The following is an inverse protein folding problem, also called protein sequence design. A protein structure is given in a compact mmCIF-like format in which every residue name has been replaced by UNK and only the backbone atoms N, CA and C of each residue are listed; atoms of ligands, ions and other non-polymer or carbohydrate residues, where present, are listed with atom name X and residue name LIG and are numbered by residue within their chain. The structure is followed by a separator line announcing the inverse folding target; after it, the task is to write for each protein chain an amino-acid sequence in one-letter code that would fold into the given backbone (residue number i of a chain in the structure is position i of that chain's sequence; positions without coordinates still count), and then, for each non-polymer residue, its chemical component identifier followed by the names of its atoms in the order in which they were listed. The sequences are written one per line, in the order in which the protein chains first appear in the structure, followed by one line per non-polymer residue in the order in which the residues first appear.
data_IF_448075056234
#
_entry.id   IF_448075056234
#
_cell.length_a   1.000
_cell.length_b   1.000
_cell.length_c   1.000
_cell.angle_alpha   90.00
_cell.angle_beta   90.00
_cell.angle_gamma   90.00
#
_symmetry.space_group_name_H-M   'P 1'
#
loop_
_entity.id
_entity.type
_entity.pdbx_description
1 polymer ?
#
# COMPACT_ATOMS: atom_id res chain seq x y z
N UNK A 1 10.69 44.91 -50.76
CA UNK A 1 10.93 43.88 -49.95
C UNK A 1 10.32 43.98 -48.73
N UNK A 2 9.41 43.18 -48.82
CA UNK A 2 8.44 42.96 -47.63
C UNK A 2 8.58 42.09 -46.73
N UNK A 3 9.72 41.87 -46.22
CA UNK A 3 10.63 41.31 -45.18
C UNK A 3 9.69 41.45 -43.69
N UNK A 4 9.46 42.21 -43.44
CA UNK A 4 8.89 42.55 -42.28
C UNK A 4 7.54 41.99 -41.76
N UNK A 5 6.31 42.57 -43.55
CA UNK A 5 5.37 41.68 -42.83
C UNK A 5 5.21 40.00 -43.24
N UNK A 6 5.99 39.33 -43.65
CA UNK A 6 6.37 37.90 -44.10
C UNK A 6 6.76 37.52 -42.67
N UNK A 7 7.50 38.48 -41.89
CA UNK A 7 8.03 37.77 -40.23
C UNK A 7 6.78 37.60 -39.55
N UNK A 8 6.11 38.97 -39.57
CA UNK A 8 4.81 39.16 -38.33
C UNK A 8 3.94 37.86 -38.91
N UNK A 9 3.77 37.32 -40.45
CA UNK A 9 2.60 36.10 -40.94
C UNK A 9 3.09 34.92 -40.44
N UNK A 10 4.66 34.74 -40.73
CA UNK A 10 5.02 33.51 -39.66
C UNK A 10 4.96 33.45 -38.25
N UNK A 11 5.44 34.49 -37.84
CA UNK A 11 5.38 34.44 -36.09
C UNK A 11 3.32 34.54 -35.38
N UNK A 12 3.12 34.64 -36.55
CA UNK A 12 1.32 35.08 -36.08
C UNK A 12 1.17 32.99 -36.10
N UNK A 13 1.38 32.60 -37.19
CA UNK A 13 1.40 31.46 -37.70
C UNK A 13 1.96 30.31 -36.51
N UNK A 14 2.92 30.74 -36.07
CA UNK A 14 3.58 29.72 -35.37
C UNK A 14 3.12 30.01 -33.82
N UNK A 15 2.71 31.33 -33.59
CA UNK A 15 1.53 31.45 -32.55
C UNK A 15 0.23 30.37 -32.07
N UNK A 16 -0.12 30.50 -33.50
CA UNK A 16 -1.45 29.85 -33.79
C UNK A 16 -1.50 28.31 -33.68
N UNK A 17 -0.10 28.07 -34.48
CA UNK A 17 0.11 26.46 -34.35
C UNK A 17 0.73 25.88 -32.52
N UNK A 18 1.45 26.73 -31.83
CA UNK A 18 1.50 26.78 -30.34
C UNK A 18 0.28 26.27 -29.82
N UNK A 19 -0.90 27.49 -30.42
CA UNK A 19 -2.43 27.31 -29.26
C UNK A 19 -3.24 25.92 -29.89
N UNK A 20 -2.88 25.62 -31.16
CA UNK A 20 -3.32 24.51 -31.81
C UNK A 20 -3.34 23.27 -31.30
N UNK A 21 -1.98 23.24 -31.09
CA UNK A 21 -0.86 22.33 -30.72
C UNK A 21 -1.62 21.75 -28.89
N UNK A 22 -1.38 22.83 -28.30
CA UNK A 22 -1.93 23.01 -26.75
C UNK A 22 -3.13 22.62 -26.77
N UNK A 23 -4.39 23.29 -27.59
CA UNK A 23 -5.97 22.52 -27.55
C UNK A 23 -5.98 21.47 -28.31
N UNK A 24 -4.56 20.90 -28.91
CA UNK A 24 -5.04 18.88 -29.20
C UNK A 24 -4.34 18.14 -28.15
N UNK A 25 -3.53 18.83 -27.57
CA UNK A 25 -2.62 18.22 -26.35
C UNK A 25 -3.59 18.06 -25.33
N UNK A 26 -4.40 18.90 -24.62
CA UNK A 26 -5.71 19.56 -23.88
C UNK A 26 -7.03 18.48 -23.90
N UNK A 27 -7.30 18.29 -25.43
CA UNK A 27 -8.99 17.81 -25.77
C UNK A 27 -8.26 16.33 -26.80
N UNK A 28 -6.92 15.71 -27.03
CA UNK A 28 -6.75 14.50 -26.69
C UNK A 28 -7.43 13.86 -24.93
N UNK A 29 -8.51 13.38 -25.52
CA UNK A 29 -8.96 12.48 -23.86
C UNK A 29 -7.37 11.59 -24.08
N UNK A 30 -6.38 12.12 -22.94
CA UNK A 30 -6.36 10.92 -21.69
C UNK A 30 -7.40 9.80 -22.12
N UNK A 31 -7.23 9.00 -22.78
CA UNK A 31 -8.15 7.91 -22.27
C UNK A 31 -7.34 7.38 -21.17
N UNK A 32 -8.70 8.13 -19.87
CA UNK A 32 -8.32 7.59 -18.73
C UNK A 32 -7.92 6.25 -18.95
N UNK A 33 -6.60 5.52 -18.50
CA UNK A 33 -6.28 4.43 -18.21
C UNK A 33 -7.32 3.79 -18.12
N UNK A 34 -7.86 2.84 -18.57
CA UNK A 34 -8.93 2.24 -18.50
C UNK A 34 -8.19 0.99 -17.29
N UNK A 35 -7.91 1.70 -15.86
CA UNK A 35 -7.91 0.62 -14.83
C UNK A 35 -9.66 0.88 -14.80
N UNK A 36 -10.38 0.09 -15.67
CA UNK A 36 -10.75 -1.07 -15.07
C UNK A 36 -9.79 -2.19 -14.73
N UNK A 37 -9.15 -1.69 -13.68
CA UNK A 37 -9.51 -2.56 -12.87
C UNK A 37 -10.49 -2.84 -12.47
N UNK A 38 -11.89 -3.74 -12.74
CA UNK A 38 -13.06 -4.55 -12.43
C UNK A 38 -12.81 -3.93 -10.87
N UNK A 39 -13.34 -2.89 -10.17
CA UNK A 39 -13.66 -2.52 -8.74
C UNK A 39 -15.61 -3.51 -9.18
N UNK A 40 -15.82 -4.46 -8.78
CA UNK A 40 -16.79 -5.20 -8.92
C UNK A 40 -18.07 -3.95 -8.84
N UNK A 41 -19.14 -4.17 -9.32
CA UNK A 41 -19.70 -2.76 -8.98
C UNK A 41 -21.07 -2.81 -8.10
N UNK A 42 -20.30 -3.55 -6.70
CA UNK A 42 -20.92 -4.26 -5.33
C UNK A 42 -19.77 -3.33 -3.90
N UNK A 43 -18.78 -2.36 -4.32
CA UNK A 43 -18.57 -1.10 -3.49
C UNK A 43 -19.85 -0.61 -2.52
N UNK A 44 -20.42 -1.05 -1.63
CA UNK A 44 -20.93 -0.33 -0.30
C UNK A 44 -20.52 1.33 -0.59
N UNK A 45 -21.97 1.51 -0.57
CA UNK A 45 -22.06 3.10 -0.27
C UNK A 45 -21.34 4.15 0.48
N UNK A 46 -20.33 3.38 1.31
CA UNK A 46 -20.04 3.98 2.34
C UNK A 46 -18.54 3.82 2.17
N UNK A 47 -17.53 4.13 0.92
CA UNK A 47 -16.25 3.62 0.91
C UNK A 47 -15.39 5.08 1.51
N UNK A 48 -13.87 4.82 1.99
CA UNK A 48 -13.34 5.90 2.58
C UNK A 48 -12.09 5.68 2.11
N UNK A 49 -11.30 6.57 1.96
CA UNK A 49 -9.64 6.66 0.87
C UNK A 49 -9.03 7.26 2.65
N UNK A 50 -8.17 6.63 2.93
CA UNK A 50 -6.83 7.23 3.65
C UNK A 50 -5.57 7.47 3.07
N UNK A 51 -4.78 8.21 3.66
CA UNK A 51 -3.27 8.53 2.58
C UNK A 51 -2.54 7.39 3.36
N UNK A 52 -1.70 7.21 3.14
CA UNK A 52 -0.47 6.38 3.31
C UNK A 52 -0.28 6.92 5.30
N UNK A 53 0.26 8.46 5.24
CA UNK A 53 0.52 9.10 6.21
C UNK A 53 -0.17 8.99 7.68
N UNK A 54 -1.63 8.78 7.20
CA UNK A 54 -2.90 8.32 8.04
C UNK A 54 -2.92 7.26 8.45
N UNK A 55 -2.48 6.23 7.33
CA UNK A 55 -2.24 4.37 8.23
C UNK A 55 -1.54 4.49 9.04
N UNK A 56 -0.54 4.77 8.57
CA UNK A 56 0.99 4.50 9.04
C UNK A 56 1.11 5.09 10.80
N UNK A 57 0.07 6.49 10.83
CA UNK A 57 -0.40 7.07 12.34
C UNK A 57 -1.35 6.12 13.16
N UNK A 58 -2.38 5.54 12.07
CA UNK A 58 -3.31 4.42 13.12
C UNK A 58 -2.24 3.15 13.38
N UNK A 59 -1.18 2.72 12.39
CA UNK A 59 -1.02 1.67 12.26
C UNK A 59 0.11 1.82 13.81
N UNK A 60 0.78 2.70 13.87
CA UNK A 60 1.73 2.85 15.02
C UNK A 60 1.29 3.39 16.43
N UNK A 61 0.26 3.80 16.48
CA UNK A 61 -0.80 4.39 17.54
C UNK A 61 -1.28 3.33 17.68
N UNK A 62 -1.82 2.20 17.18
CA UNK A 62 -2.27 0.58 17.97
C UNK A 62 -1.17 0.15 18.15
N UNK A 63 -0.28 -0.13 17.53
CA UNK A 63 0.78 -1.05 18.10
C UNK A 63 1.84 -0.35 19.14
N UNK A 64 2.08 0.77 19.53
CA UNK A 64 2.02 1.42 21.04
C UNK A 64 1.22 1.40 21.90
N UNK A 65 0.20 1.35 21.68
CA UNK A 65 -1.00 1.15 22.75
C UNK A 65 -0.91 -0.57 23.15
N UNK A 66 -1.51 -1.55 22.64
CA UNK A 66 -1.17 -3.26 22.52
C UNK A 66 0.04 -3.69 22.51
N UNK A 67 1.54 -3.28 22.15
CA UNK A 67 2.38 -3.87 22.49
C UNK A 67 3.11 -3.06 22.69
N UNK A 68 4.19 -2.87 24.31
CA UNK A 68 5.16 -2.30 24.85
C UNK A 68 6.02 -2.82 24.08
N UNK A 69 6.30 -3.27 22.88
CA UNK A 69 7.21 -3.37 21.92
C UNK A 69 7.54 -2.11 21.24
N UNK A 70 9.16 -2.46 20.92
CA UNK A 70 9.67 -1.68 19.81
C UNK A 70 9.32 -1.90 18.56
N UNK A 71 8.12 -1.89 18.16
CA UNK A 71 7.65 -2.29 16.60
C UNK A 71 7.37 -0.83 16.18
N UNK A 72 7.86 -0.49 15.12
CA UNK A 72 7.66 0.91 14.08
C UNK A 72 7.30 0.28 12.54
N UNK A 73 6.00 0.99 12.19
CA UNK A 73 5.69 0.83 10.38
C UNK A 73 5.96 2.12 9.99
N UNK A 74 6.24 2.21 8.88
CA UNK A 74 6.90 3.18 7.79
C UNK A 74 6.09 3.24 6.32
N UNK A 75 5.73 3.70 6.12
CA UNK A 75 4.29 3.57 4.54
C UNK A 75 5.06 4.73 3.76
N UNK A 76 6.07 4.39 2.88
CA UNK A 76 6.36 5.39 1.84
C UNK A 76 5.80 5.07 0.45
N UNK A 77 5.40 5.29 -0.75
CA UNK A 77 5.20 5.72 -2.18
C UNK A 77 6.04 4.01 -3.01
N UNK A 78 7.34 3.74 -2.18
CA UNK A 78 8.09 2.87 -2.56
C UNK A 78 7.80 1.41 -1.84
N UNK A 79 8.06 1.53 -0.26
CA UNK A 79 7.40 -0.04 0.12
C UNK A 79 6.98 0.46 1.51
N UNK A 80 6.36 -0.61 2.13
CA UNK A 80 6.14 -0.71 3.33
C UNK A 80 7.21 -1.44 4.57
N UNK A 81 7.52 -0.97 5.33
CA UNK A 81 8.46 -1.08 6.43
C UNK A 81 8.43 -1.42 7.88
N UNK A 82 8.25 -3.02 7.87
CA UNK A 82 8.06 -3.17 9.53
C UNK A 82 9.50 -2.70 10.56
N UNK A 83 9.40 -2.23 11.51
CA UNK A 83 11.09 -2.29 12.19
C UNK A 83 10.67 -3.18 13.33
N UNK A 84 11.17 -3.80 14.15
CA UNK A 84 10.59 -4.89 15.02
C UNK A 84 12.18 -4.86 16.21
N UNK A 85 12.23 -4.50 16.99
CA UNK A 85 13.56 -4.68 17.99
C UNK A 85 13.21 -6.36 18.97
N UNK A 86 13.79 -7.18 18.21
CA UNK A 86 13.26 -8.58 19.21
C UNK A 86 14.07 -9.44 19.64
N UNK A 87 14.04 -9.70 21.11
CA UNK A 87 15.09 -10.60 22.00
C UNK A 87 15.49 -11.77 20.93
N UNK A 88 16.22 -12.32 20.42
CA UNK A 88 16.77 -13.77 20.47
C UNK A 88 17.62 -14.27 21.00
N UNK A 89 18.59 -15.26 21.39
CA UNK A 89 19.34 -15.82 21.71
C UNK A 89 19.96 -14.46 23.23
N UNK A 90 19.26 -14.15 23.55
CA UNK A 90 19.46 -12.61 25.17
C UNK A 90 20.19 -12.17 24.11
N UNK A 91 20.54 -11.69 22.87
CA UNK A 91 20.67 -10.84 21.77
C UNK A 91 19.93 -10.04 21.58
N UNK A 92 19.49 -8.74 21.41
CA UNK A 92 19.00 -7.72 20.79
C UNK A 92 18.85 -7.29 19.69
N UNK A 93 17.87 -7.54 18.50
CA UNK A 93 18.32 -7.44 17.26
C UNK A 93 17.10 -6.77 16.54
N UNK A 94 17.59 -5.64 15.38
CA UNK A 94 17.11 -5.01 15.10
C UNK A 94 16.39 -5.14 14.27
N UNK A 95 15.12 -6.16 13.15
CA UNK A 95 14.55 -6.77 12.80
C UNK A 95 13.97 -6.12 11.67
N UNK A 96 14.43 -5.65 10.16
CA UNK A 96 13.38 -4.50 9.25
C UNK A 96 13.09 -5.37 8.30
N UNK A 97 11.73 -5.34 7.55
CA UNK A 97 10.62 -6.54 7.25
C UNK A 97 10.60 -5.30 6.21
N UNK A 98 10.53 -6.12 4.95
CA UNK A 98 9.86 -5.23 3.47
C UNK A 98 8.62 -6.14 2.95
N UNK A 99 7.58 -5.22 3.50
CA UNK A 99 6.43 -5.87 2.64
C UNK A 99 5.65 -5.29 1.71
N UNK A 100 4.88 -5.99 0.82
CA UNK A 100 3.93 -5.99 0.15
C UNK A 100 2.59 -6.43 0.37
N UNK A 101 1.54 -5.59 0.59
CA UNK A 101 0.56 -6.10 1.22
C UNK A 101 -0.02 -6.22 -0.02
N UNK A 102 -0.68 -7.51 -0.42
CA UNK A 102 -1.87 -7.92 -1.39
C UNK A 102 -3.25 -8.30 -1.20
N UNK A 103 -3.94 -7.51 -1.48
CA UNK A 103 -5.71 -7.70 -0.85
C UNK A 103 -6.32 -8.85 -1.71
N UNK A 104 -6.88 -10.18 -1.17
CA UNK A 104 -8.16 -10.69 -2.02
C UNK A 104 -9.03 -10.47 -1.03
N UNK A 105 -10.30 -11.63 -1.89
CA UNK A 105 -11.57 -11.53 -1.70
C UNK A 105 -11.87 -11.82 0.24
N UNK A 106 -10.96 -12.48 0.46
CA UNK A 106 -11.34 -13.46 1.85
C UNK A 106 -10.14 -13.31 2.51
N UNK A 107 -8.66 -12.71 2.18
CA UNK A 107 -7.50 -12.91 2.78
C UNK A 107 -6.46 -11.44 2.92
N UNK A 108 -6.03 -11.02 3.75
CA UNK A 108 -4.90 -10.10 3.27
C UNK A 108 -3.73 -10.55 3.79
N UNK A 109 -2.72 -10.54 2.75
CA UNK A 109 -1.80 -11.07 2.58
C UNK A 109 -0.80 -10.39 2.16
N UNK A 110 0.95 -10.28 3.49
CA UNK A 110 1.67 -9.47 3.34
C UNK A 110 2.57 -10.41 3.00
N UNK A 111 3.31 -10.30 1.67
CA UNK A 111 4.38 -10.65 0.97
C UNK A 111 5.83 -10.17 1.49
N UNK A 112 6.59 -10.82 2.02
CA UNK A 112 8.06 -10.28 2.62
C UNK A 112 9.14 -10.53 1.26
N UNK A 113 9.01 -9.33 1.08
CA UNK A 113 10.44 -9.19 -0.27
C UNK A 113 11.44 -8.96 0.29
N UNK A 114 11.83 -8.90 1.63
CA UNK A 114 13.36 -8.77 2.04
C UNK A 114 13.26 -8.92 4.04
N UNK A 115 14.00 -9.30 4.18
CA UNK A 115 14.17 -9.54 5.98
C UNK A 115 15.97 -9.30 6.39
N UNK A 116 15.82 -7.76 7.21
CA UNK A 116 17.09 -7.99 7.46
C UNK A 116 17.15 -8.05 8.91
N UNK A 117 18.25 -8.82 9.47
CA UNK A 117 18.25 -8.96 11.34
C UNK A 117 19.49 -8.63 11.59
N UNK A 118 19.83 -7.21 12.12
CA UNK A 118 21.34 -6.42 12.11
C UNK A 118 21.81 -6.87 10.55
N UNK A 119 23.31 -7.48 11.19
CA UNK A 119 24.14 -7.13 9.93
C UNK A 119 24.47 -8.63 10.10
N UNK A 120 23.59 -9.61 10.34
CA UNK A 120 23.60 -11.41 10.34
C UNK A 120 23.76 -11.87 8.97
N UNK A 121 24.85 -12.50 8.25
CA UNK A 121 25.12 -13.16 7.00
C UNK A 121 24.10 -14.28 7.19
N UNK A 122 22.71 -14.09 7.18
CA UNK A 122 21.76 -15.23 7.19
C UNK A 122 20.76 -15.05 5.46
N UNK A 123 20.53 -16.12 5.05
CA UNK A 123 19.75 -15.75 4.20
C UNK A 123 18.21 -15.59 4.25
N UNK A 124 17.31 -14.91 3.53
CA UNK A 124 16.11 -14.78 3.61
C UNK A 124 15.59 -15.79 4.68
N UNK A 125 15.58 -17.05 3.73
CA UNK A 125 14.97 -18.47 4.22
C UNK A 125 14.80 -18.93 5.30
N UNK A 126 16.52 -18.36 6.11
CA UNK A 126 16.77 -19.17 7.39
C UNK A 126 16.09 -17.95 7.87
N UNK A 127 16.00 -16.68 8.30
CA UNK A 127 15.21 -15.04 8.71
C UNK A 127 13.69 -16.10 8.75
N UNK A 128 13.02 -16.10 7.60
CA UNK A 128 12.26 -16.26 8.09
C UNK A 128 11.38 -17.85 8.87
N UNK A 129 12.55 -19.22 8.33
CA UNK A 129 12.00 -19.84 8.97
C UNK A 129 12.89 -20.26 10.65
N UNK A 130 12.83 -19.15 11.46
CA UNK A 130 12.99 -18.81 12.62
C UNK A 130 12.82 -17.83 13.32
N UNK A 131 11.50 -16.96 12.35
CA UNK A 131 10.19 -16.33 12.60
C UNK A 131 9.01 -17.06 12.75
N UNK A 132 8.71 -18.04 11.83
CA UNK A 132 7.60 -18.64 11.69
C UNK A 132 8.25 -20.14 13.18
N UNK A 133 8.96 -20.08 13.55
CA UNK A 133 9.44 -21.26 14.37
C UNK A 133 8.76 -20.80 16.20
N UNK A 134 9.20 -19.35 16.00
CA UNK A 134 9.48 -18.74 17.19
C UNK A 134 7.76 -17.62 17.47
N UNK A 135 7.42 -17.38 16.48
CA UNK A 135 6.26 -16.49 16.65
C UNK A 135 5.03 -17.38 16.80
N UNK A 136 3.84 -17.39 17.82
CA UNK A 136 2.91 -17.74 18.61
C UNK A 136 2.07 -16.42 17.86
N UNK A 137 1.11 -17.20 16.60
CA UNK A 137 0.30 -16.24 15.64
C UNK A 137 -1.15 -16.72 16.54
N UNK A 138 -1.84 -15.47 16.19
CA UNK A 138 -3.60 -16.06 16.94
C UNK A 138 -4.34 -16.94 15.91
N UNK A 139 -5.26 -17.53 16.16
CA UNK A 139 -6.06 -17.69 15.05
C UNK A 139 -6.16 -16.92 14.09
N UNK A 140 -6.89 -17.25 12.96
CA UNK A 140 -7.11 -16.56 11.79
C UNK A 140 -5.17 -15.76 11.51
N UNK A 141 -4.62 -15.89 11.96
CA UNK A 141 -3.08 -15.03 10.67
C UNK A 141 -2.38 -16.77 10.81
N UNK A 142 -1.67 -16.72 10.05
CA UNK A 142 -0.80 -18.11 9.57
C UNK A 142 0.23 -17.67 8.60
N UNK A 143 1.45 -17.93 9.09
CA UNK A 143 2.94 -18.07 7.43
C UNK A 143 2.99 -18.91 6.58
N UNK A 144 2.64 -18.50 5.42
CA UNK A 144 2.88 -19.63 4.03
C UNK A 144 3.70 -20.04 4.30
N UNK A 145 3.63 -21.31 3.53
CA UNK A 145 5.01 -22.14 3.39
C UNK A 145 5.44 -22.20 2.22
N UNK A 146 5.13 -21.64 1.49
CA UNK A 146 5.40 -21.50 0.00
C UNK A 146 6.07 -20.18 -0.95
N UNK A 147 5.01 -18.99 0.11
CA UNK A 147 5.26 -17.81 -0.58
C UNK A 147 5.81 -16.94 1.00
N UNK A 148 6.85 -17.15 1.59
CA UNK A 148 7.37 -16.25 2.60
C UNK A 148 6.31 -14.89 3.04
N UNK A 149 5.25 -15.48 3.24
CA UNK A 149 3.91 -14.29 3.17
C UNK A 149 3.09 -14.59 4.58
N UNK A 150 2.79 -13.48 5.50
CA UNK A 150 1.91 -13.59 6.25
C UNK A 150 0.77 -13.18 6.09
N UNK A 151 -0.40 -14.58 6.25
CA UNK A 151 -1.90 -14.48 5.79
C UNK A 151 -2.69 -14.19 6.60
N UNK A 152 -3.28 -13.08 6.60
CA UNK A 152 -4.05 -13.05 7.57
C UNK A 152 -5.59 -12.92 6.90
N UNK A 153 -6.59 -13.47 8.04
CA UNK A 153 -8.11 -14.15 7.52
C UNK A 153 -8.93 -12.73 7.94
N UNK A 154 -9.32 -12.14 6.51
CA UNK A 154 -10.07 -11.10 6.80
C UNK A 154 -11.37 -10.99 7.94
N UNK A 155 -11.94 -12.38 8.40
CA UNK A 155 -13.27 -12.63 9.60
C UNK A 155 -12.26 -12.22 10.71
N UNK A 156 -10.92 -11.91 11.07
CA UNK A 156 -10.97 -11.66 12.47
C UNK A 156 -10.96 -10.48 12.28
N UNK A 157 -11.03 -9.22 11.70
CA UNK A 157 -11.75 -8.00 12.21
C UNK A 157 -12.98 -8.01 12.40
N UNK A 158 -13.99 -8.91 11.56
CA UNK A 158 -15.00 -9.18 12.04
C UNK A 158 -15.49 -9.45 13.62
N UNK A 159 -16.03 -8.33 14.66
CA UNK A 159 -16.58 -8.33 15.41
C UNK A 159 -16.04 -7.66 16.52
N UNK A 160 -14.49 -6.64 16.23
CA UNK A 160 -13.82 -5.87 17.09
C UNK A 160 -14.49 -4.48 16.66
N UNK A 161 -15.55 -4.28 16.43
CA UNK A 161 -16.10 -3.10 16.21
C UNK A 161 -17.58 -3.55 15.97
N UNK A 162 -18.81 -2.47 15.84
CA UNK A 162 -20.01 -2.49 15.33
C UNK A 162 -20.50 -2.40 13.90
N UNK A 163 -19.24 -1.74 12.92
CA UNK A 163 -19.11 -1.66 12.19
C UNK A 163 -18.61 -2.98 11.34
N UNK A 164 -18.74 -3.66 10.38
CA UNK A 164 -17.83 -4.29 9.41
C UNK A 164 -16.91 -3.54 8.71
N UNK A 165 -15.39 -3.33 8.66
CA UNK A 165 -14.46 -2.73 8.23
C UNK A 165 -13.82 -3.61 6.99
N UNK A 166 -13.88 -3.74 6.01
CA UNK A 166 -13.20 -4.19 4.91
C UNK A 166 -12.40 -3.21 4.24
N UNK A 167 -10.97 -4.19 3.85
CA UNK A 167 -10.13 -3.62 2.81
C UNK A 167 -10.38 -3.87 2.02
N UNK A 168 -10.48 -3.02 0.74
CA UNK A 168 -10.83 -3.52 -0.71
C UNK A 168 -9.36 -3.09 -1.27
N UNK A 169 -8.54 -2.44 -1.77
CA UNK A 169 -7.76 -2.17 -1.83
C UNK A 169 -6.55 -1.53 -1.74
N UNK A 170 -5.39 -1.69 -1.84
CA UNK A 170 -3.90 -1.11 -0.84
C UNK A 170 -2.89 -0.44 -2.42
N UNK A 171 -3.31 0.42 -2.53
CA UNK A 171 -2.22 1.54 -3.41
C UNK A 171 -1.66 2.42 -2.90
N UNK A 172 -0.96 2.02 -1.86
CA UNK A 172 0.43 2.59 -1.15
C UNK A 172 1.26 3.49 -1.81
N UNK A 173 1.21 3.16 -3.36
CA UNK A 173 2.29 4.00 -4.21
C UNK A 173 1.86 5.12 -4.63
N UNK A 174 0.41 4.94 -5.05
CA UNK A 174 -0.53 6.48 -5.13
C UNK A 174 -0.90 7.05 -4.21
N UNK A 175 -0.18 6.54 -2.59
CA UNK A 175 -0.96 7.28 -1.39
C UNK A 175 -2.44 7.04 -1.07
N UNK A 176 -3.04 6.26 -1.63
CA UNK A 176 -4.49 5.49 -1.23
C UNK A 176 -4.70 4.51 -0.89
N UNK A 177 -5.59 4.41 0.44
CA UNK A 177 -6.02 2.98 0.96
C UNK A 177 -7.20 2.80 0.89
N UNK A 178 -7.76 2.03 0.06
CA UNK A 178 -9.23 1.40 0.22
C UNK A 178 -9.89 0.86 1.23
N UNK A 179 -11.12 1.73 1.97
CA UNK A 179 -11.55 0.84 3.01
C UNK A 179 -13.54 0.68 2.78
N UNK A 180 -14.07 -0.23 2.93
CA UNK A 180 -15.65 -0.48 3.20
C UNK A 180 -16.21 -0.67 3.97
N UNK A 181 -16.66 0.09 4.54
CA UNK A 181 -18.00 0.11 5.56
C UNK A 181 -19.33 -0.60 5.53
N UNK A 182 -19.21 -1.26 5.84
CA UNK A 182 -21.02 -1.95 6.29
C UNK A 182 -21.49 -1.67 7.74
N UNK A 183 -22.78 -1.22 7.44
CA UNK A 183 -23.21 -0.80 8.74
C UNK A 183 -24.24 -2.32 8.99
N UNK A 184 -23.66 -3.13 10.36
CA UNK A 184 -24.59 -4.34 10.58
C UNK A 184 -25.67 -3.53 11.21
N UNK A 185 -26.82 -2.75 10.34
CA UNK A 185 -27.85 -2.89 10.98
C UNK A 185 -29.01 -3.93 10.65
N UNK A 186 -28.88 -4.33 11.86
CA UNK A 186 -30.39 -5.34 12.10
C UNK A 186 -30.97 -4.29 12.74
#
# INVERSE_FOLDING_TARGET
MNIWKWLFILLLMANAATLAALYFFLSNDYDALDVEEELPEEYSEHLITLENHTVEFLLNTYLQEDAGSNMAVTIDEENIRLMSENEYLNMNFDTIFILEPYVTDSELIFEISDISVGQLPLSEDMLYTLIRTGADLPEGMRFSTESKALVIDKSMFDGYTDFSVDIESIDYQNNAWYFSFENELN
#
